data_IF_400006692356
#
_entry.id   IF_400006692356
#
_cell.length_a   1.000
_cell.length_b   1.000
_cell.length_c   1.000
_cell.angle_alpha   90.00
_cell.angle_beta   90.00
_cell.angle_gamma   90.00
#
_symmetry.space_group_name_H-M   'P 1'
#
loop_
_entity.id
_entity.type
_entity.pdbx_description
1 polymer ?
#
# COMPACT_ATOMS: atom_id res chain seq x y z
N UNK A 1 -6.33 -14.55 -5.99
CA UNK A 1 -7.83 -14.65 -6.36
C UNK A 1 -8.04 -15.47 -7.43
N UNK A 2 -6.70 -15.05 -9.14
CA UNK A 2 -7.18 -16.25 -9.93
C UNK A 2 -6.40 -17.56 -9.39
N UNK A 3 -4.98 -17.23 -8.21
CA UNK A 3 -4.70 -18.75 -7.99
C UNK A 3 -5.89 -19.53 -7.25
N UNK A 4 -6.57 -18.51 -6.54
CA UNK A 4 -7.11 -19.58 -5.51
C UNK A 4 -8.14 -19.91 -5.93
N UNK A 5 -8.66 -19.45 -7.31
CA UNK A 5 -9.91 -19.85 -8.20
C UNK A 5 -9.09 -21.38 -8.85
N UNK A 6 -8.01 -20.73 -9.46
CA UNK A 6 -7.23 -22.29 -10.03
C UNK A 6 -7.16 -23.43 -9.45
N UNK A 7 -6.90 -23.18 -7.79
CA UNK A 7 -6.48 -24.23 -6.81
C UNK A 7 -7.51 -24.43 -5.58
N UNK A 8 -8.65 -24.72 -5.94
CA UNK A 8 -9.95 -24.80 -5.75
C UNK A 8 -10.02 -24.17 -3.86
N UNK A 9 -8.86 -23.52 -3.31
CA UNK A 9 -8.68 -23.05 -1.95
C UNK A 9 -9.74 -22.34 -1.79
N UNK A 10 -10.39 -22.54 -0.59
CA UNK A 10 -11.64 -21.78 -0.13
C UNK A 10 -10.90 -20.06 0.33
N UNK A 11 -11.82 -19.39 -0.30
CA UNK A 11 -11.57 -17.44 -0.10
C UNK A 11 -11.14 -17.72 1.24
N UNK A 12 -9.89 -16.88 1.83
CA UNK A 12 -9.83 -16.85 2.94
C UNK A 12 -10.25 -15.35 3.53
N UNK A 13 -11.03 -15.00 4.55
CA UNK A 13 -11.01 -14.33 5.18
C UNK A 13 -11.03 -13.00 5.31
N UNK A 14 -8.89 -13.86 5.41
CA UNK A 14 -7.98 -13.03 5.71
C UNK A 14 -7.54 -12.46 4.40
N UNK A 15 -8.14 -13.05 3.44
CA UNK A 15 -7.25 -12.44 2.11
C UNK A 15 -8.67 -10.94 1.65
N UNK A 16 -9.93 -11.22 2.04
CA UNK A 16 -10.83 -10.13 2.11
C UNK A 16 -10.35 -9.09 2.74
N UNK A 17 -10.06 -9.30 4.60
CA UNK A 17 -9.92 -8.06 4.90
C UNK A 17 -8.40 -7.58 4.14
N UNK A 18 -7.65 -8.27 3.84
CA UNK A 18 -6.34 -7.26 3.10
C UNK A 18 -6.72 -6.40 1.83
N UNK A 19 -8.10 -7.40 0.99
CA UNK A 19 -8.59 -6.20 0.07
C UNK A 19 -8.95 -5.08 0.08
N UNK A 20 -9.98 -5.23 1.39
CA UNK A 20 -10.03 -3.72 2.07
C UNK A 20 -9.15 -2.71 2.51
N UNK A 21 -8.15 -3.47 3.20
CA UNK A 21 -6.76 -2.51 3.07
C UNK A 21 -6.76 -1.63 1.83
N UNK A 22 -6.53 -2.62 1.07
CA UNK A 22 -5.94 -1.64 -0.46
C UNK A 22 -7.06 -0.57 -0.85
N UNK A 23 -8.19 -0.75 -0.57
CA UNK A 23 -8.84 0.04 -1.12
C UNK A 23 -9.18 0.87 -0.16
N UNK A 24 -8.74 1.10 0.79
CA UNK A 24 -8.20 1.95 1.84
C UNK A 24 -7.33 3.45 1.28
N UNK A 25 -6.12 2.04 1.18
CA UNK A 25 -5.06 3.41 0.35
C UNK A 25 -5.56 3.87 -1.14
N UNK A 26 -5.69 3.09 -1.73
CA UNK A 26 -6.25 3.69 -3.13
C UNK A 26 -7.99 4.90 -2.73
N UNK A 27 -8.95 4.80 -1.96
CA UNK A 27 -9.24 5.75 -1.38
C UNK A 27 -8.34 7.36 -0.82
N UNK A 28 -7.39 6.95 -0.07
CA UNK A 28 -6.50 8.00 -0.05
C UNK A 28 -5.67 8.74 -0.89
N UNK A 29 -5.32 7.98 -1.61
CA UNK A 29 -4.51 8.25 -2.75
C UNK A 29 -5.25 8.96 -3.78
N UNK A 30 -6.18 8.69 -3.66
CA UNK A 30 -7.81 9.69 -4.67
C UNK A 30 -8.10 10.77 -3.78
N UNK A 31 -8.51 11.26 -2.61
CA UNK A 31 -8.64 12.22 -2.31
C UNK A 31 -7.82 13.48 -1.86
N UNK A 32 -6.02 12.84 -2.41
CA UNK A 32 -5.33 13.94 -2.39
C UNK A 32 -5.19 14.01 -4.12
N UNK A 33 -5.44 13.90 -4.80
CA UNK A 33 -5.70 13.88 -6.10
C UNK A 33 -6.97 14.32 -6.72
N UNK A 34 -8.03 14.21 -5.97
CA UNK A 34 -9.23 15.20 -6.71
C UNK A 34 -9.00 16.60 -6.87
N UNK A 35 -7.99 17.30 -6.37
CA UNK A 35 -7.88 18.40 -7.12
C UNK A 35 -6.77 18.87 -7.84
N UNK A 36 -6.86 18.60 -9.02
CA UNK A 36 -5.99 18.55 -9.51
C UNK A 36 -5.39 19.88 -10.43
N UNK A 37 -6.61 21.17 -9.87
CA UNK A 37 -5.80 22.45 -10.24
C UNK A 37 -4.81 22.94 -9.81
N UNK A 38 -4.25 22.21 -8.60
CA UNK A 38 -3.21 22.72 -7.77
C UNK A 38 -2.23 22.12 -8.36
N UNK A 39 -2.30 21.26 -9.49
CA UNK A 39 -1.35 19.96 -9.61
C UNK A 39 -0.31 21.25 -10.89
N UNK A 40 -1.13 22.34 -11.04
CA UNK A 40 -0.47 23.11 -12.54
C UNK A 40 -0.43 24.22 -11.91
N UNK A 41 -0.58 24.72 -10.65
CA UNK A 41 0.00 26.02 -10.16
C UNK A 41 1.78 26.30 -9.63
N UNK A 42 2.63 25.27 -9.97
CA UNK A 42 3.74 25.75 -10.14
C UNK A 42 4.61 24.14 -9.42
N UNK A 43 5.60 23.70 -10.07
CA UNK A 43 6.51 22.60 -10.34
C UNK A 43 6.81 22.45 -8.59
N UNK A 44 7.55 23.05 -7.94
CA UNK A 44 7.32 22.66 -6.10
C UNK A 44 6.23 22.20 -5.31
N UNK A 45 4.88 23.27 -5.67
CA UNK A 45 3.55 22.45 -5.50
C UNK A 45 3.50 21.14 -5.74
N UNK A 46 3.22 20.44 -6.90
CA UNK A 46 3.46 19.28 -7.61
C UNK A 46 4.42 18.41 -6.68
N UNK A 47 5.40 18.32 -6.82
CA UNK A 47 6.03 17.76 -6.00
C UNK A 47 5.62 17.70 -4.36
N UNK A 48 5.62 18.58 -3.66
CA UNK A 48 5.15 18.61 -2.35
C UNK A 48 3.79 17.72 -2.50
N UNK A 49 2.81 18.00 -3.42
CA UNK A 49 1.56 17.25 -3.61
C UNK A 49 1.79 15.39 -3.73
N UNK A 50 2.86 15.29 -4.77
CA UNK A 50 3.31 13.90 -4.85
C UNK A 50 3.99 13.25 -3.65
N UNK A 51 4.62 14.38 -3.03
CA UNK A 51 5.04 13.91 -1.69
C UNK A 51 4.27 13.08 -0.49
N UNK A 52 3.05 13.99 -0.15
CA UNK A 52 2.34 14.22 0.51
C UNK A 52 1.03 12.67 0.33
N UNK A 53 0.99 12.40 -1.25
CA UNK A 53 0.49 11.08 -1.28
C UNK A 53 1.48 9.92 -1.20
N UNK A 54 2.71 10.16 -1.36
CA UNK A 54 3.53 8.87 -0.96
C UNK A 54 3.24 8.31 0.45
N UNK A 55 3.13 9.19 0.95
CA UNK A 55 3.66 9.63 3.08
C UNK A 55 2.09 8.89 3.06
N UNK A 56 1.19 9.28 2.57
CA UNK A 56 -0.09 9.02 3.30
C UNK A 56 -0.62 8.21 2.78
N UNK A 57 -0.58 7.48 1.57
CA UNK A 57 -0.92 6.03 0.85
C UNK A 57 -0.01 5.23 1.82
N UNK A 58 1.73 5.45 2.18
CA UNK A 58 2.84 4.56 2.99
C UNK A 58 2.08 4.21 4.27
N UNK A 59 1.97 5.18 4.60
CA UNK A 59 1.40 5.39 6.33
C UNK A 59 0.34 4.29 6.80
N UNK A 60 -1.10 4.87 5.68
CA UNK A 60 -1.72 3.80 5.79
C UNK A 60 -2.08 2.43 5.13
N UNK A 61 -1.11 2.15 4.39
CA UNK A 61 -0.59 0.55 3.17
C UNK A 61 0.09 -0.05 4.74
N UNK A 62 1.25 0.33 5.57
CA UNK A 62 1.96 -0.66 6.37
C UNK A 62 1.32 -0.60 7.79
N UNK A 63 0.72 0.59 7.86
CA UNK A 63 0.42 0.24 9.56
C UNK A 63 -1.43 -0.12 9.45
N UNK A 64 -2.43 -0.24 8.48
CA UNK A 64 -2.75 -1.37 8.35
C UNK A 64 -3.29 -2.41 8.04
N UNK A 65 -1.60 -2.90 7.42
CA UNK A 65 -1.74 -4.04 7.13
C UNK A 65 -1.06 -5.04 8.09
N UNK A 66 -0.09 -4.10 9.10
CA UNK A 66 0.35 -4.01 10.52
C UNK A 66 -0.63 -4.79 11.75
N UNK A 67 -1.74 -3.53 11.61
CA UNK A 67 -3.04 -3.87 12.63
C UNK A 67 -3.53 -5.31 12.35
N UNK A 68 -3.95 -5.44 11.30
CA UNK A 68 -4.36 -6.91 10.64
C UNK A 68 -3.44 -8.02 10.58
N UNK A 69 -2.38 -7.97 10.66
CA UNK A 69 -1.21 -9.23 11.25
C UNK A 69 -1.11 -9.30 12.98
N UNK A 70 -1.16 -8.12 12.96
CA UNK A 70 -1.75 -7.88 15.10
C UNK A 70 -2.27 -8.77 15.34
N UNK A 71 -3.76 -8.54 14.93
CA UNK A 71 -4.99 -8.34 15.71
C UNK A 71 -5.73 -10.14 15.25
N UNK A 72 -5.19 -10.24 13.71
CA UNK A 72 -6.16 -11.55 12.95
C UNK A 72 -5.56 -12.60 12.50
N UNK A 73 -3.96 -12.32 12.43
CA UNK A 73 -2.74 -13.32 12.13
C UNK A 73 -3.00 -14.28 13.34
N UNK A 74 -3.56 -14.19 14.52
CA UNK A 74 -3.14 -14.54 15.75
C UNK A 74 -4.27 -16.11 15.48
N UNK A 75 -5.58 -15.03 15.10
CA UNK A 75 -6.92 -15.75 15.00
C UNK A 75 -7.37 -16.67 14.06
N UNK A 76 -6.23 -16.67 12.65
CA UNK A 76 -6.00 -17.48 11.76
C UNK A 76 -4.93 -18.35 11.38
N UNK A 77 -4.44 -18.76 12.61
CA UNK A 77 -3.09 -18.76 13.21
C UNK A 77 -3.09 -20.84 12.75
N UNK A 78 -4.08 -21.19 12.86
CA UNK A 78 -4.49 -22.78 12.60
C UNK A 78 -4.31 -23.17 11.16
N UNK A 79 -4.12 -22.46 10.03
CA UNK A 79 -3.71 -23.10 8.92
C UNK A 79 -2.95 -22.94 8.06
N UNK A 80 -2.35 -21.99 8.09
CA UNK A 80 -0.99 -20.97 6.80
C UNK A 80 0.01 -20.48 7.10
N UNK A 81 1.49 -21.30 7.60
CA UNK A 81 2.34 -20.21 7.82
C UNK A 81 2.80 -19.99 6.04
N UNK A 82 2.65 -18.65 5.84
CA UNK A 82 2.18 -18.15 4.21
C UNK A 82 2.99 -16.46 4.07
N UNK A 83 3.37 -16.31 5.18
CA UNK A 83 3.83 -14.66 5.44
C UNK A 83 5.68 -14.70 5.28
N UNK A 84 6.15 -14.00 4.41
CA UNK A 84 7.54 -13.93 4.31
C UNK A 84 8.00 -12.91 5.24
N UNK A 85 7.06 -12.26 5.88
CA UNK A 85 6.92 -11.19 6.79
C UNK A 85 6.99 -12.28 8.19
N UNK A 86 6.43 -13.17 8.10
CA UNK A 86 6.59 -14.00 9.67
C UNK A 86 8.10 -14.11 10.26
N UNK A 87 8.90 -14.39 9.04
CA UNK A 87 10.41 -14.52 9.68
C UNK A 87 11.30 -13.63 9.89
N UNK A 88 10.59 -12.58 9.46
CA UNK A 88 11.46 -11.08 9.82
C UNK A 88 11.05 -10.99 11.04
N UNK A 89 9.45 -10.86 11.28
CA UNK A 89 8.77 -10.65 12.36
C UNK A 89 9.08 -10.96 14.22
N UNK A 90 9.67 -12.66 13.63
CA UNK A 90 10.13 -12.98 14.13
C UNK A 90 11.56 -12.98 14.39
N UNK A 91 12.57 -12.54 13.73
CA UNK A 91 13.39 -12.06 14.32
C UNK A 91 13.57 -11.19 14.93
N UNK A 92 12.81 -10.07 15.03
CA UNK A 92 12.35 -8.79 15.41
C UNK A 92 11.83 -9.05 16.88
N UNK A 93 11.03 -10.13 16.97
CA UNK A 93 10.74 -10.05 18.04
C UNK A 93 11.67 -10.61 19.29
N UNK A 94 12.60 -11.57 18.49
CA UNK A 94 14.12 -11.86 19.78
C UNK A 94 14.92 -10.78 19.58
N UNK A 95 14.43 -9.36 19.17
CA UNK A 95 15.14 -7.85 19.39
C UNK A 95 14.40 -7.56 20.64
N UNK A 96 13.23 -8.15 21.04
CA UNK A 96 12.06 -7.59 22.35
C UNK A 96 11.76 -6.38 21.64
N UNK A 97 11.23 -6.14 20.56
CA UNK A 97 10.26 -5.42 19.63
C UNK A 97 8.65 -6.10 20.08
N UNK A 98 7.95 -4.86 19.77
CA UNK A 98 6.66 -5.35 20.49
C UNK A 98 5.73 -6.22 19.08
N UNK A 99 4.95 -6.82 19.12
CA UNK A 99 4.18 -7.59 17.84
C UNK A 99 3.92 -6.74 16.78
N UNK A 100 3.61 -5.71 17.05
CA UNK A 100 2.83 -4.69 15.97
C UNK A 100 3.91 -3.71 15.63
N UNK A 101 5.32 -3.57 16.27
CA UNK A 101 6.56 -3.29 15.46
C UNK A 101 7.44 -3.98 14.52
N UNK A 102 7.09 -5.24 14.93
CA UNK A 102 7.84 -6.54 14.45
C UNK A 102 7.56 -7.02 12.54
N UNK A 103 6.25 -6.30 13.11
CA UNK A 103 5.18 -6.83 11.58
C UNK A 103 5.51 -5.39 10.56
N UNK A 104 5.76 -3.98 11.20
CA UNK A 104 5.86 -2.79 10.50
C UNK A 104 7.02 -2.61 10.44
N UNK A 105 8.08 -2.48 10.51
CA UNK A 105 9.66 -2.39 10.41
C UNK A 105 9.73 -3.54 9.46
N UNK A 106 9.63 -4.47 8.97
CA UNK A 106 10.29 -4.99 7.98
C UNK A 106 9.31 -4.38 6.50
N UNK A 107 8.42 -3.93 6.59
CA UNK A 107 7.73 -3.45 5.56
C UNK A 107 7.46 -1.81 5.08
N UNK A 108 8.22 -0.95 5.93
CA UNK A 108 8.44 0.01 5.96
C UNK A 108 9.30 0.69 4.29
N UNK A 109 10.37 -0.19 4.32
CA UNK A 109 11.02 -0.08 2.93
C UNK A 109 10.34 -0.32 1.87
N UNK A 110 9.65 -1.46 1.65
CA UNK A 110 9.44 -1.83 1.02
C UNK A 110 7.85 -1.28 -0.16
N UNK A 111 6.88 -0.92 1.10
CA UNK A 111 5.85 -0.31 0.80
C UNK A 111 6.15 1.00 0.61
N UNK A 112 7.50 1.88 1.11
CA UNK A 112 7.81 3.32 0.51
C UNK A 112 8.13 3.19 -0.71
N UNK A 113 9.03 2.30 -1.09
CA UNK A 113 9.40 2.18 -2.73
C UNK A 113 8.73 1.79 -3.67
N UNK A 114 7.22 1.07 -3.28
CA UNK A 114 6.43 0.79 -3.62
C UNK A 114 5.96 2.07 -4.52
N UNK A 115 5.55 2.63 -3.52
CA UNK A 115 4.85 3.57 -3.16
C UNK A 115 5.17 5.14 -4.16
N UNK A 116 6.87 5.18 -4.29
CA UNK A 116 7.67 6.38 -4.71
C UNK A 116 7.52 5.92 -6.06
N UNK A 117 7.72 4.10 -6.62
CA UNK A 117 7.51 3.96 -8.14
C UNK A 117 6.44 4.08 -8.47
N UNK A 118 5.14 3.64 -7.91
CA UNK A 118 3.92 3.88 -8.38
C UNK A 118 3.22 5.06 -8.86
N UNK A 119 3.57 6.43 -7.87
CA UNK A 119 3.19 7.40 -7.92
C UNK A 119 3.98 8.29 -9.12
N UNK A 120 4.89 8.12 -8.84
CA UNK A 120 5.84 8.64 -10.51
C UNK A 120 5.91 7.96 -11.76
N UNK A 121 5.52 6.56 -11.40
CA UNK A 121 4.35 6.16 -12.41
C UNK A 121 3.37 6.40 -13.24
N UNK A 122 2.01 6.97 -12.03
CA UNK A 122 1.06 7.81 -12.49
C UNK A 122 1.40 9.21 -12.89
N UNK A 123 1.93 9.98 -12.10
CA UNK A 123 2.32 11.13 -12.57
C UNK A 123 2.50 11.19 -14.17
N UNK A 124 3.64 10.33 -14.48
CA UNK A 124 4.01 9.95 -15.96
C UNK A 124 3.04 9.69 -16.71
N UNK A 125 2.10 9.25 -16.56
CA UNK A 125 0.81 8.79 -17.25
C UNK A 125 0.03 9.95 -17.11
N UNK A 126 -0.24 11.04 -16.33
CA UNK A 126 -0.95 12.03 -15.96
C UNK A 126 -0.41 12.85 -17.35
N UNK A 127 0.85 12.57 -16.99
CA UNK A 127 1.57 13.97 -18.18
C UNK A 127 1.67 13.99 -19.33
N UNK A 128 1.81 12.25 -19.76
CA UNK A 128 1.37 11.51 -21.16
C UNK A 128 -0.12 12.08 -22.14
N UNK A 129 -1.29 11.94 -21.06
CA UNK A 129 -2.49 11.86 -20.96
C UNK A 129 -3.08 13.39 -21.49
N UNK A 130 -2.31 14.56 -20.52
CA UNK A 130 -2.86 15.86 -20.21
C UNK A 130 -1.95 16.12 -22.19
N UNK A 131 -0.66 15.64 -21.84
CA UNK A 131 0.38 16.16 -23.43
C UNK A 131 -0.81 15.83 -25.02
N UNK A 132 -1.49 14.68 -25.05
CA UNK A 132 -2.10 13.39 -26.25
C UNK A 132 -3.52 14.48 -26.57
N UNK A 133 -4.05 15.00 -25.04
CA UNK A 133 -5.81 15.21 -24.84
C UNK A 133 -5.30 16.88 -25.76
N UNK A 134 -4.41 17.45 -25.30
CA UNK A 134 -3.79 18.82 -26.18
C UNK A 134 -3.61 18.79 -27.81
N UNK A 135 -3.25 17.28 -28.16
CA UNK A 135 -2.89 17.28 -29.05
C UNK A 135 -3.96 16.91 -30.72
N UNK A 136 -5.34 16.48 -30.03
CA UNK A 136 -6.43 16.02 -29.83
C UNK A 136 -7.37 16.90 -30.40
N UNK A 137 -6.90 18.70 -30.16
CA UNK A 137 -8.05 19.62 -30.36
C UNK A 137 -7.33 20.61 -31.12
#
# INVERSE_FOLDING_TARGET
>A
VLLCWYTGTAFSTYDCLYAICGMLIVFASWLFSRNKKEFLYSRPMTIFYLLMIIVTSSVFSFTSASLLDTFILPVFQSSVGFSAFDNYAEVLRQFNMGTFFSYLVPRIPLTVLDRIICTLAGFGIYRLLVKYDFTCR
#
